data_IF_290573838350
#
_entry.id   IF_290573838350
#
_cell.length_a   1.000
_cell.length_b   1.000
_cell.length_c   1.000
_cell.angle_alpha   90.00
_cell.angle_beta   90.00
_cell.angle_gamma   90.00
#
_symmetry.space_group_name_H-M   'P 1'
#
loop_
_entity.id
_entity.type
_entity.pdbx_description
1 polymer ?
#
# COMPACT_ATOMS: atom_id res chain seq x y z
N UNK A 1 3.10 1.34 6.31
CA UNK A 1 4.16 2.18 5.13
C UNK A 1 4.44 3.40 5.50
N UNK A 2 5.18 3.97 4.63
CA UNK A 2 5.78 5.25 4.61
C UNK A 2 4.37 6.63 3.43
N UNK A 3 3.49 7.16 3.78
CA UNK A 3 2.35 7.69 3.39
C UNK A 3 3.24 8.72 2.11
N UNK A 4 2.68 9.05 1.05
CA UNK A 4 3.12 10.64 0.10
C UNK A 4 2.62 11.65 0.88
N UNK A 5 1.57 11.70 1.45
CA UNK A 5 1.03 12.89 2.24
C UNK A 5 1.17 12.75 3.13
N UNK A 6 1.78 14.03 3.76
CA UNK A 6 2.66 14.01 5.39
C UNK A 6 0.99 14.87 6.28
N UNK A 7 0.44 14.31 5.91
CA UNK A 7 -1.32 14.76 6.76
C UNK A 7 -1.45 14.41 7.84
N UNK A 8 -1.23 15.15 9.22
CA UNK A 8 -0.65 14.77 10.66
C UNK A 8 -1.46 13.11 11.22
N UNK A 9 -3.03 12.80 10.42
CA UNK A 9 -4.07 11.96 10.80
C UNK A 9 -3.99 11.02 10.14
N UNK A 10 -2.93 11.13 8.59
CA UNK A 10 -2.54 9.49 8.00
C UNK A 10 -0.92 9.24 8.46
N UNK A 11 -0.29 10.21 9.25
CA UNK A 11 1.17 9.98 9.94
C UNK A 11 0.44 9.36 11.10
N UNK A 12 -0.29 9.71 11.89
CA UNK A 12 -0.94 8.51 13.04
C UNK A 12 -0.93 7.34 12.89
N UNK A 13 -1.83 6.95 11.72
CA UNK A 13 -2.25 5.98 11.18
C UNK A 13 -0.97 4.82 10.67
N UNK A 14 -0.01 5.31 10.29
CA UNK A 14 1.12 4.65 9.47
C UNK A 14 1.74 3.25 10.69
N UNK A 15 2.20 2.54 9.87
CA UNK A 15 2.59 1.01 10.64
C UNK A 15 3.77 2.00 12.01
N UNK A 16 4.61 2.12 11.33
CA UNK A 16 6.06 3.14 12.36
C UNK A 16 5.21 3.76 13.59
N UNK A 17 4.74 4.68 13.17
CA UNK A 17 3.61 5.78 14.23
C UNK A 17 3.05 4.43 15.02
N UNK A 18 2.16 3.82 14.67
CA UNK A 18 1.49 3.01 15.62
C UNK A 18 2.39 1.62 16.48
N UNK A 19 3.66 1.54 15.52
CA UNK A 19 4.20 0.09 16.33
C UNK A 19 5.39 1.41 17.29
N UNK A 20 5.33 2.24 16.88
CA UNK A 20 6.01 3.14 18.09
C UNK A 20 5.23 3.78 19.55
N UNK A 21 3.64 3.66 19.55
CA UNK A 21 3.00 3.54 20.28
C UNK A 21 3.22 2.18 21.05
N UNK A 22 3.10 1.07 20.23
CA UNK A 22 2.65 -0.18 20.90
C UNK A 22 4.11 -0.34 22.31
N UNK A 23 3.36 -0.76 23.12
CA UNK A 23 4.08 -1.67 24.72
C UNK A 23 5.47 -1.95 23.89
N UNK A 24 5.17 -3.31 22.96
CA UNK A 24 7.07 -3.35 22.56
C UNK A 24 7.69 -2.57 22.33
N UNK A 25 7.73 -1.36 21.69
CA UNK A 25 8.74 -0.35 21.05
C UNK A 25 9.23 -0.36 22.72
N UNK A 26 9.04 0.14 23.82
CA UNK A 26 10.17 0.59 25.13
C UNK A 26 11.36 -0.09 25.14
N UNK A 27 10.87 -1.26 24.91
CA UNK A 27 12.37 -2.49 24.91
C UNK A 27 13.52 -2.39 23.12
N UNK A 28 12.80 -1.78 22.46
CA UNK A 28 13.48 -1.57 21.40
C UNK A 28 14.79 -0.44 21.92
N UNK A 29 14.05 0.52 22.15
CA UNK A 29 15.05 1.42 22.38
C UNK A 29 16.19 0.68 23.44
N UNK A 30 15.98 0.48 24.34
CA UNK A 30 17.12 -0.05 24.73
C UNK A 30 18.47 -1.13 24.23
N UNK A 31 17.80 -1.54 23.55
CA UNK A 31 18.49 -2.55 22.42
C UNK A 31 19.29 -1.53 21.42
N UNK A 32 18.72 -0.76 20.61
CA UNK A 32 19.39 0.59 19.74
C UNK A 32 20.23 1.29 20.55
N UNK A 33 20.12 2.06 21.90
CA UNK A 33 20.96 2.37 23.00
C UNK A 33 22.35 1.45 23.02
N UNK A 34 22.47 0.19 23.46
CA UNK A 34 23.21 -0.31 23.58
C UNK A 34 24.20 -1.20 22.27
N UNK A 35 23.74 -1.07 21.11
CA UNK A 35 24.22 -1.17 19.60
C UNK A 35 25.25 0.42 19.40
N UNK A 36 24.17 1.14 19.87
CA UNK A 36 25.13 2.61 19.38
C UNK A 36 26.10 2.84 20.37
N UNK A 37 26.47 2.05 21.66
CA UNK A 37 27.46 2.00 22.36
C UNK A 37 28.65 1.24 22.47
N UNK A 38 28.34 -0.14 21.85
CA UNK A 38 29.04 -1.07 21.19
C UNK A 38 29.82 -0.47 19.71
N UNK A 39 28.85 0.37 19.38
CA UNK A 39 29.88 1.00 18.01
C UNK A 39 31.02 1.78 18.03
N UNK A 40 30.26 2.35 19.28
CA UNK A 40 30.95 3.57 19.43
C UNK A 40 32.53 2.93 20.28
N UNK A 41 32.38 1.68 21.17
CA UNK A 41 33.32 0.77 21.73
C UNK A 41 34.48 0.48 20.41
N UNK A 42 33.50 -0.02 19.35
CA UNK A 42 34.69 -0.95 18.15
C UNK A 42 35.42 0.07 17.68
N UNK A 43 35.06 1.46 17.17
CA UNK A 43 35.64 2.26 16.69
C UNK A 43 36.59 2.93 18.05
N UNK A 44 37.18 2.79 19.02
CA UNK A 44 37.93 3.20 19.97
C UNK A 44 39.17 1.70 20.00
N UNK A 45 38.55 0.81 19.69
CA UNK A 45 39.06 -0.36 19.51
C UNK A 45 40.83 -0.30 19.00
N UNK A 46 42.01 -0.51 19.05
CA UNK A 46 43.20 -0.84 18.69
C UNK A 46 43.59 -2.01 18.14
N UNK A 47 44.36 -1.68 16.68
CA UNK A 47 44.41 -3.34 16.25
C UNK A 47 44.66 -5.08 16.27
N UNK A 48 45.50 -4.49 17.74
CA UNK A 48 45.64 -5.91 18.54
C UNK A 48 44.29 -6.64 19.37
N UNK A 49 43.30 -5.71 19.19
CA UNK A 49 42.27 -6.50 20.52
C UNK A 49 41.43 -7.36 19.83
N UNK A 50 42.15 -8.06 18.92
CA UNK A 50 41.12 -8.85 17.74
C UNK A 50 39.98 -9.82 18.65
N UNK A 51 40.74 -10.01 19.77
CA UNK A 51 39.59 -10.88 20.54
C UNK A 51 38.05 -10.09 21.14
N UNK A 52 38.74 -8.95 21.62
CA UNK A 52 37.49 -7.80 22.21
C UNK A 52 36.85 -7.56 21.04
N UNK A 53 37.15 -7.00 20.00
CA UNK A 53 36.44 -7.12 18.64
C UNK A 53 35.37 -7.94 18.01
N UNK A 54 36.06 -9.04 18.07
CA UNK A 54 35.41 -10.63 17.90
C UNK A 54 33.96 -10.40 18.69
N UNK A 55 33.87 -10.34 20.36
CA UNK A 55 33.21 -10.42 21.23
C UNK A 55 32.21 -9.78 20.69
N UNK A 56 32.79 -8.15 20.40
CA UNK A 56 31.75 -6.32 20.58
C UNK A 56 30.73 -6.99 19.06
N UNK A 57 31.64 -8.03 18.11
CA UNK A 57 31.16 -8.01 16.68
C UNK A 57 29.96 -9.02 16.90
N UNK A 58 30.21 -10.17 18.09
CA UNK A 58 29.06 -10.99 18.17
C UNK A 58 27.64 -10.33 19.46
N UNK A 59 28.29 -9.85 20.08
CA UNK A 59 26.97 -9.10 20.91
C UNK A 59 25.79 -8.41 19.61
N UNK A 60 27.09 -7.22 18.70
CA UNK A 60 25.89 -6.76 17.71
C UNK A 60 25.18 -7.51 16.63
N UNK A 61 25.68 -8.53 16.72
CA UNK A 61 24.76 -9.58 15.91
C UNK A 61 23.64 -10.19 16.54
N UNK A 62 23.96 -10.11 18.11
CA UNK A 62 22.53 -10.85 18.66
C UNK A 62 21.63 -9.65 18.83
N UNK A 63 21.90 -8.68 19.35
CA UNK A 63 20.85 -7.59 19.46
C UNK A 63 20.65 -7.16 18.43
N UNK A 64 20.97 -7.04 17.03
CA UNK A 64 20.30 -6.43 16.10
C UNK A 64 19.56 -8.09 15.65
N UNK A 65 19.57 -8.92 16.05
CA UNK A 65 18.86 -10.04 15.55
C UNK A 65 17.43 -10.08 16.55
N UNK A 66 17.94 -9.30 18.12
CA UNK A 66 16.64 -9.39 19.06
C UNK A 66 15.86 -7.87 18.46
N UNK A 67 17.07 -6.82 18.13
CA UNK A 67 15.55 -5.68 17.83
C UNK A 67 15.16 -6.09 16.44
N UNK A 68 15.24 -7.30 15.33
CA UNK A 68 14.57 -7.26 14.25
C UNK A 68 13.30 -8.20 14.55
N UNK A 69 12.94 -9.55 15.40
CA UNK A 69 12.78 -10.07 16.05
C UNK A 69 11.83 -9.33 17.13
N UNK A 70 11.69 -8.57 18.12
CA UNK A 70 10.66 -7.41 18.70
C UNK A 70 10.14 -6.56 17.40
N UNK A 71 10.66 -6.14 16.99
CA UNK A 71 10.36 -5.39 15.66
C UNK A 71 9.05 -5.89 15.12
N UNK A 72 9.36 -7.16 14.72
CA UNK A 72 8.47 -8.34 13.64
C UNK A 72 7.37 -8.48 14.97
N UNK A 73 7.33 -8.81 15.89
CA UNK A 73 6.46 -9.30 17.25
C UNK A 73 5.50 -7.53 17.31
N UNK A 74 6.11 -6.71 17.51
CA UNK A 74 5.18 -5.31 17.06
C UNK A 74 4.43 -5.29 16.25
N UNK A 75 5.23 -5.13 15.55
CA UNK A 75 4.33 -5.18 13.67
C UNK A 75 2.90 -6.13 13.71
N UNK A 76 3.76 -7.37 14.12
CA UNK A 76 2.23 -8.37 14.18
C UNK A 76 1.35 -8.40 15.25
N UNK A 77 1.65 -7.90 16.17
CA UNK A 77 0.75 -7.63 17.02
C UNK A 77 -0.28 -6.00 16.86
N UNK A 78 0.26 -4.85 15.93
CA UNK A 78 -0.20 -3.96 15.40
C UNK A 78 -1.39 -4.34 14.46
N UNK A 79 -0.96 -5.23 13.81
CA UNK A 79 -1.51 -5.80 12.44
C UNK A 79 -2.47 -6.81 12.84
N UNK A 80 -2.49 -7.35 14.10
CA UNK A 80 -3.55 -8.44 15.09
C UNK A 80 -4.22 -7.82 15.20
N UNK A 81 -4.12 -6.83 15.85
CA UNK A 81 -6.06 -5.68 16.04
C UNK A 81 -6.38 -4.81 15.16
N UNK A 82 -5.46 -4.66 13.86
CA UNK A 82 -6.35 -3.92 12.75
C UNK A 82 -7.65 -4.65 11.88
N UNK A 83 -8.30 -3.32 12.01
CA UNK A 83 -9.52 -4.37 11.09
C UNK A 83 -9.70 -4.40 9.77
N UNK A 84 -9.10 -2.95 9.36
CA UNK A 84 -8.25 -2.40 8.32
C UNK A 84 -7.21 -2.67 8.34
N UNK A 85 -6.33 -2.85 7.20
CA UNK A 85 -5.37 -2.84 6.86
C UNK A 85 -4.69 -1.90 5.05
N UNK A 86 -4.58 -1.16 5.40
CA UNK A 86 -4.23 -0.21 3.80
C UNK A 86 -2.45 0.07 3.91
N UNK A 87 -2.35 -0.70 2.42
CA UNK A 87 -1.00 -0.90 1.72
C UNK A 87 -1.23 -0.81 0.22
N UNK A 88 -0.10 -0.35 -0.42
CA UNK A 88 -0.29 -0.70 -2.04
C UNK A 88 -0.12 -2.02 -2.24
N UNK A 89 -0.59 -2.19 -3.62
CA UNK A 89 -0.10 -3.81 -4.18
C UNK A 89 1.16 -4.14 -3.65
N UNK A 90 2.29 -3.61 -4.03
CA UNK A 90 3.77 -4.02 -3.52
C UNK A 90 3.68 -4.38 -2.31
N UNK A 91 2.78 -3.45 -1.52
CA UNK A 91 3.35 -3.49 0.37
C UNK A 91 2.24 -4.83 1.07
N UNK A 92 1.33 -5.33 -0.15
CA UNK A 92 0.70 -6.26 0.47
C UNK A 92 1.57 -7.59 0.44
N UNK A 93 2.84 -7.65 -0.29
CA UNK A 93 3.67 -9.20 -0.16
C UNK A 93 4.60 -8.65 0.81
N UNK A 94 4.62 -8.07 2.13
CA UNK A 94 5.01 -7.76 3.04
C UNK A 94 4.20 -8.75 3.55
N UNK A 95 5.75 -10.03 4.38
CA UNK A 95 5.31 -11.58 5.13
C UNK A 95 4.81 -11.18 6.13
N UNK A 96 4.21 -10.03 6.55
CA UNK A 96 3.26 -9.92 8.08
C UNK A 96 1.76 -9.62 7.56
N UNK A 97 1.83 -9.47 6.26
CA UNK A 97 0.25 -8.89 5.99
C UNK A 97 0.15 -10.58 4.97
N UNK A 98 0.76 -11.35 5.43
CA UNK A 98 0.58 -13.03 4.61
C UNK A 98 -0.41 -14.11 5.53
N UNK A 99 -1.06 -13.32 6.14
CA UNK A 99 -2.45 -13.69 6.86
C UNK A 99 -3.82 -14.09 5.67
N UNK A 100 -4.20 -15.51 6.14
CA UNK A 100 -4.97 -15.83 5.04
C UNK A 100 -6.27 -15.93 5.76
N UNK A 101 -6.74 -14.52 6.35
CA UNK A 101 -7.69 -14.12 7.56
C UNK A 101 -8.44 -12.47 6.38
N UNK A 102 -8.37 -12.26 5.35
CA UNK A 102 -9.13 -11.21 5.16
C UNK A 102 -9.93 -11.85 4.25
N UNK A 103 -11.22 -11.35 4.73
CA UNK A 103 -12.69 -11.53 4.29
C UNK A 103 -12.81 -10.67 2.75
N UNK A 104 -12.40 -9.43 2.78
CA UNK A 104 -12.26 -8.67 1.99
C UNK A 104 -11.18 -7.88 1.33
N UNK A 105 -11.02 -7.83 0.17
CA UNK A 105 -10.01 -7.40 -0.65
C UNK A 105 -10.72 -5.48 -1.29
N UNK A 106 -10.45 -4.83 -0.95
CA UNK A 106 -10.47 -3.48 -1.87
C UNK A 106 -9.23 -3.39 -2.46
N UNK A 107 -9.50 -2.74 -4.10
CA UNK A 107 -8.09 -2.22 -4.53
C UNK A 107 -8.91 -1.08 -4.99
N UNK A 108 -8.45 0.00 -4.93
CA UNK A 108 -8.78 1.45 -5.04
C UNK A 108 -8.01 1.32 -7.07
N UNK A 109 -8.12 2.24 -7.55
CA UNK A 109 -7.59 2.39 -9.00
C UNK A 109 -7.00 1.08 -9.58
N UNK A 110 -8.16 0.18 -9.59
CA UNK A 110 -7.82 -1.00 -10.39
C UNK A 110 -7.58 -0.79 -11.84
N UNK A 111 -8.03 -0.25 -12.30
CA UNK A 111 -7.96 0.17 -13.64
C UNK A 111 -6.39 0.75 -14.27
N UNK A 112 -5.89 1.20 -13.24
CA UNK A 112 -4.34 1.50 -13.75
C UNK A 112 -3.41 0.52 -13.04
N UNK A 113 -3.56 -0.11 -12.61
CA UNK A 113 -3.00 -1.51 -11.81
C UNK A 113 -2.54 -2.54 -13.09
N UNK A 114 -1.57 -2.88 -13.55
CA UNK A 114 -1.03 -4.10 -14.28
C UNK A 114 -1.91 -5.64 -13.45
N UNK A 115 -2.28 -6.27 -14.40
CA UNK A 115 -3.06 -7.85 -13.83
C UNK A 115 -2.35 -8.69 -12.67
N UNK A 116 -1.02 -8.71 -13.51
CA UNK A 116 0.12 -9.32 -11.78
C UNK A 116 -0.01 -8.58 -10.64
N UNK A 117 -0.04 -7.19 -10.73
CA UNK A 117 0.02 -6.33 -9.29
C UNK A 117 -1.41 -6.56 -8.60
N UNK A 118 -2.09 -6.42 -9.35
CA UNK A 118 -3.06 -6.40 -8.88
C UNK A 118 -3.44 -8.28 -8.25
N UNK A 119 -3.01 -9.20 -9.03
CA UNK A 119 -3.01 -10.67 -7.91
C UNK A 119 -2.69 -10.63 -6.94
N UNK A 120 -1.40 -9.76 -6.49
CA UNK A 120 -1.03 -9.95 -5.03
C UNK A 120 -1.62 -9.24 -3.70
N UNK A 121 -2.87 -8.87 -4.29
CA UNK A 121 -3.77 -8.14 -3.17
C UNK A 121 -5.24 -9.81 -3.31
N UNK A 122 -5.74 -9.92 -4.28
CA UNK A 122 -6.44 -10.55 -4.19
C UNK A 122 -6.58 -12.02 -4.15
N UNK A 123 -4.88 -12.39 -4.04
CA UNK A 123 -4.83 -13.75 -2.92
C UNK A 123 -4.65 -13.64 -1.59
N UNK A 124 -5.23 -12.28 -1.08
CA UNK A 124 -4.74 -12.41 0.47
C UNK A 124 -5.89 -12.46 1.01
N UNK A 125 -7.54 -12.68 -0.03
CA UNK A 125 -8.43 -12.79 0.43
C UNK A 125 -9.92 -13.60 0.36
N UNK A 126 -10.98 -13.69 0.22
CA UNK A 126 -11.91 -14.47 0.15
C UNK A 126 -13.00 -14.25 -1.08
N UNK A 127 -12.72 -12.42 -0.99
CA UNK A 127 -13.34 -11.48 -1.73
C UNK A 127 -13.21 -10.40 -2.28
N UNK A 128 -13.44 -10.03 -3.61
CA UNK A 128 -12.58 -8.99 -3.77
C UNK A 128 -13.50 -7.88 -4.65
N UNK A 129 -13.23 -6.28 -4.29
CA UNK A 129 -13.89 -5.19 -4.58
C UNK A 129 -12.96 -4.70 -5.25
N UNK A 130 -13.07 -4.24 -7.03
CA UNK A 130 -12.10 -4.06 -7.74
C UNK A 130 -12.75 -2.14 -7.75
N UNK A 131 -12.22 -1.12 -7.43
CA UNK A 131 -12.99 0.25 -7.67
C UNK A 131 -11.63 0.95 -8.97
N UNK A 132 -12.10 1.51 -10.08
CA UNK A 132 -11.59 2.37 -11.24
C UNK A 132 -12.55 2.40 -12.16
N UNK A 133 -11.55 3.10 -13.43
CA UNK A 133 -12.36 3.30 -14.35
C UNK A 133 -11.45 3.03 -15.90
N UNK A 134 -12.10 2.19 -16.32
CA UNK A 134 -11.21 1.86 -17.38
C UNK A 134 -11.13 2.47 -18.66
N UNK A 135 -12.14 3.49 -18.90
CA UNK A 135 -11.90 4.93 -19.58
C UNK A 135 -11.28 5.67 -19.20
N UNK A 136 -10.71 6.08 -18.48
CA UNK A 136 -9.20 6.48 -17.80
C UNK A 136 -7.85 6.23 -18.21
N UNK A 137 -6.87 6.53 -17.75
CA UNK A 137 -5.37 6.04 -18.25
C UNK A 137 -4.91 4.73 -17.61
N UNK A 138 -4.82 3.79 -18.77
CA UNK A 138 -4.29 2.35 -17.75
C UNK A 138 -2.84 2.42 -17.21
N UNK A 139 -2.36 1.49 -17.25
CA UNK A 139 -1.41 1.20 -16.66
C UNK A 139 0.30 1.45 -17.38
N UNK A 140 0.99 2.16 -17.44
CA UNK A 140 1.86 2.84 -18.37
C UNK A 140 3.37 1.31 -18.21
N UNK A 141 2.74 1.18 -19.65
CA UNK A 141 3.72 -0.08 -20.62
C UNK A 141 5.00 0.81 -21.08
N UNK A 142 5.90 0.28 -20.27
CA UNK A 142 7.37 1.22 -21.13
C UNK A 142 7.49 0.18 -22.86
N UNK A 143 7.76 -1.05 -22.69
CA UNK A 143 8.13 -2.15 -23.86
C UNK A 143 6.62 -2.06 -24.71
N UNK A 144 6.63 -1.34 -25.56
CA UNK A 144 5.19 -1.71 -26.87
C UNK A 144 5.12 -2.70 -27.15
N UNK A 145 5.94 -3.53 -27.16
CA UNK A 145 5.90 -5.16 -27.70
C UNK A 145 5.20 -5.89 -26.15
N UNK A 146 5.26 -5.26 -24.83
CA UNK A 146 4.86 -5.77 -24.09
C UNK A 146 3.32 -5.37 -24.03
N UNK A 147 3.01 -4.46 -24.59
CA UNK A 147 1.68 -3.49 -24.44
C UNK A 147 0.47 -4.48 -25.49
N UNK A 148 1.51 -4.12 -26.71
CA UNK A 148 0.37 -4.80 -27.67
C UNK A 148 0.60 -6.23 -27.28
N UNK A 149 1.00 -7.54 -26.76
CA UNK A 149 0.72 -8.45 -25.96
C UNK A 149 0.20 -8.27 -24.90
N UNK A 150 -0.48 -7.66 -24.84
CA UNK A 150 -1.78 -7.21 -23.59
C UNK A 150 -1.54 -6.93 -22.18
N UNK A 151 -0.15 -6.57 -21.90
CA UNK A 151 0.26 -6.10 -20.83
C UNK A 151 -0.30 -4.83 -19.73
N UNK A 152 -1.46 -3.92 -20.91
CA UNK A 152 -1.96 -2.87 -20.88
C UNK A 152 -2.99 -2.99 -20.43
N UNK A 153 -3.40 -4.74 -20.64
CA UNK A 153 -4.92 -4.86 -20.62
C UNK A 153 -5.26 -4.95 -18.48
N UNK A 154 -6.02 -4.38 -18.08
CA UNK A 154 -6.01 -4.16 -16.01
C UNK A 154 -7.00 -5.79 -16.12
N UNK A 155 -7.04 -6.30 -14.90
CA UNK A 155 -7.84 -7.03 -14.34
C UNK A 155 -8.97 -6.40 -14.68
N UNK A 156 -9.35 -5.31 -13.77
CA UNK A 156 -10.69 -4.37 -14.05
C UNK A 156 -11.33 -4.66 -15.49
N UNK A 157 -10.32 -3.93 -16.46
CA UNK A 157 -11.10 -4.23 -17.73
C UNK A 157 -11.59 -5.31 -18.22
N UNK A 158 -10.73 -6.44 -18.21
CA UNK A 158 -10.54 -7.80 -18.25
C UNK A 158 -11.85 -8.12 -18.03
N UNK A 159 -12.16 -8.27 -16.37
CA UNK A 159 -13.41 -8.99 -15.86
C UNK A 159 -14.81 -7.62 -16.32
N UNK A 160 -14.54 -6.58 -16.49
CA UNK A 160 -16.09 -5.57 -17.04
C UNK A 160 -15.93 -6.17 -18.44
N UNK A 161 -15.01 -6.69 -19.71
CA UNK A 161 -15.35 -6.92 -20.67
C UNK A 161 -15.96 -8.39 -21.01
N UNK A 162 -15.58 -9.40 -19.57
CA UNK A 162 -16.37 -10.49 -19.44
C UNK A 162 -17.46 -10.83 -19.09
N UNK A 163 -17.93 -9.62 -17.85
CA UNK A 163 -19.09 -10.26 -16.82
C UNK A 163 -20.13 -8.70 -17.49
N UNK A 164 -19.57 -7.93 -17.63
CA UNK A 164 -20.31 -6.59 -18.08
C UNK A 164 -21.07 -5.91 -16.32
N UNK A 165 -22.31 -5.94 -16.49
CA UNK A 165 -23.02 -5.23 -15.15
C UNK A 165 -23.67 -6.43 -14.83
N UNK A 166 -23.14 -7.79 -14.98
CA UNK A 166 -23.30 -8.74 -13.74
C UNK A 166 -22.76 -8.43 -12.88
N UNK A 167 -21.40 -7.81 -12.68
CA UNK A 167 -20.92 -7.79 -12.23
C UNK A 167 -20.26 -6.17 -11.47
N UNK A 168 -20.28 -5.54 -12.65
CA UNK A 168 -19.91 -3.85 -12.74
C UNK A 168 -20.67 -3.16 -12.49
N UNK A 169 -20.78 -1.97 -11.71
CA UNK A 169 -21.53 -0.29 -11.26
C UNK A 169 -20.82 0.35 -11.30
N UNK A 170 -21.24 1.02 -12.47
CA UNK A 170 -21.37 2.24 -12.55
C UNK A 170 -21.64 3.56 -11.50
N UNK A 171 -20.92 4.46 -11.17
CA UNK A 171 -21.57 5.58 -10.38
C UNK A 171 -21.81 6.53 -11.22
N UNK A 172 -22.63 7.17 -11.34
CA UNK A 172 -23.65 7.84 -12.25
C UNK A 172 -23.85 9.59 -11.57
N UNK A 173 -23.18 9.83 -10.43
CA UNK A 173 -23.58 11.06 -9.83
C UNK A 173 -21.77 11.76 -9.41
N UNK A 174 -21.80 12.85 -10.28
CA UNK A 174 -20.53 13.63 -9.87
C UNK A 174 -20.64 14.80 -9.45
N UNK A 175 -19.59 15.27 -8.29
CA UNK A 175 -19.31 16.29 -7.68
C UNK A 175 -18.15 17.10 -8.49
N UNK A 176 -17.82 17.74 -9.57
CA UNK A 176 -16.57 17.69 -9.52
C UNK A 176 -16.61 18.92 -10.83
N UNK A 177 -17.40 18.47 -11.72
CA UNK A 177 -17.58 19.39 -13.08
C UNK A 177 -19.34 20.21 -13.11
N UNK A 178 -19.53 21.10 -13.80
CA UNK A 178 -20.51 22.31 -13.87
C UNK A 178 -21.37 21.07 -15.31
N UNK A 179 -22.77 21.36 -15.28
CA UNK A 179 -23.17 20.01 -16.85
C UNK A 179 -22.41 20.73 -17.40
N UNK A 180 -22.65 21.94 -17.65
CA UNK A 180 -21.69 22.01 -19.24
C UNK A 180 -20.18 21.23 -19.49
N UNK A 181 -19.83 21.33 -18.80
CA UNK A 181 -18.16 20.51 -18.58
C UNK A 181 -18.67 19.31 -18.91
N UNK A 182 -19.27 18.69 -18.15
CA UNK A 182 -19.47 17.30 -17.54
C UNK A 182 -20.11 16.58 -18.86
N UNK A 183 -20.85 17.37 -19.92
CA UNK A 183 -22.15 16.93 -20.63
C UNK A 183 -21.04 15.90 -21.95
N UNK A 184 -19.79 16.79 -22.30
CA UNK A 184 -19.19 16.04 -22.95
C UNK A 184 -18.46 14.83 -22.79
N UNK A 185 -18.00 14.97 -21.51
CA UNK A 185 -17.51 13.27 -21.17
C UNK A 185 -18.11 12.40 -21.32
N UNK A 186 -19.64 12.98 -20.45
CA UNK A 186 -21.10 12.16 -20.12
C UNK A 186 -20.97 11.33 -21.36
N UNK A 187 -21.64 11.89 -22.90
CA UNK A 187 -21.82 11.58 -24.05
C UNK A 187 -20.95 10.76 -24.50
N UNK A 188 -19.71 11.15 -24.55
CA UNK A 188 -18.64 10.44 -25.59
C UNK A 188 -18.13 8.96 -25.16
N UNK A 189 -18.03 9.02 -23.55
CA UNK A 189 -17.46 7.90 -22.95
C UNK A 189 -18.20 7.18 -21.67
N UNK A 190 -19.57 8.00 -21.73
CA UNK A 190 -20.20 7.21 -20.50
C UNK A 190 -21.58 6.80 -20.80
N UNK A 191 -21.97 6.69 -22.15
CA UNK A 191 -23.91 6.46 -22.79
C UNK A 191 -24.39 7.59 -22.30
N UNK A 192 -23.94 8.69 -21.90
CA UNK A 192 -24.84 9.98 -21.17
C UNK A 192 -25.51 9.66 -19.86
N UNK A 193 -24.76 8.51 -19.11
CA UNK A 193 -25.06 8.35 -17.57
C UNK A 193 -24.63 9.39 -16.87
N UNK A 194 -23.61 9.90 -16.75
CA UNK A 194 -22.86 11.00 -15.76
C UNK A 194 -24.42 11.84 -15.49
N UNK A 195 -24.84 12.65 -14.53
CA UNK A 195 -25.48 13.28 -13.83
C UNK A 195 -24.83 14.23 -13.00
N UNK A 196 -24.22 15.64 -13.17
CA UNK A 196 -23.89 17.00 -12.16
C UNK A 196 -24.72 16.50 -11.41
N UNK A 197 -24.38 16.82 -9.76
CA UNK A 197 -25.21 16.80 -8.82
C UNK A 197 -24.93 18.20 -8.47
N UNK A 198 -26.42 19.01 -8.03
CA UNK A 198 -27.06 19.85 -7.92
C UNK A 198 -26.04 20.94 -6.75
N UNK A 199 -24.66 20.68 -6.39
CA UNK A 199 -24.32 21.27 -5.92
C UNK A 199 -22.70 21.59 -6.39
N UNK A 200 -22.82 20.96 -8.05
CA UNK A 200 -21.75 21.63 -8.80
C UNK A 200 -22.30 21.88 -10.28
N UNK A 201 -23.61 21.72 -10.36
CA UNK A 201 -24.38 21.34 -11.64
C UNK A 201 -24.38 23.09 -12.33
N UNK A 202 -24.49 24.09 -11.83
CA UNK A 202 -24.89 25.53 -12.38
C UNK A 202 -23.36 26.68 -11.81
N UNK A 203 -22.03 25.89 -11.65
CA UNK A 203 -21.15 26.52 -11.16
C UNK A 203 -20.23 27.10 -12.61
N UNK A 204 -20.31 28.50 -12.73
CA UNK A 204 -19.64 29.10 -13.44
C UNK A 204 -18.21 29.31 -12.87
N UNK A 205 -17.70 29.63 -14.40
CA UNK A 205 -15.81 29.71 -14.02
C UNK A 205 -15.35 31.43 -13.80
#
# INVERSE_FOLDING_TARGET
GHPARLLPQVLDSCLDSLVLRSDSSQLADDCVKEIKEINRKLMRLKRHERETRRKLRGELKYLNREVRTRHQKAISEVLGKAQVVACTLTGCMMKQIDRDDFDLVVVDEAAQASECATWSALLKGRKAVLCGDHLQLPPTIISEEAERKGLGVTLFERLHKKFGDAVARMLTVQYRMNEAIMKWSSDEFYESRLVAHDSVADHDL
#
